data_IF_677987964255
#
_entry.id   IF_677987964255
#
_cell.length_a   1.000
_cell.length_b   1.000
_cell.length_c   1.000
_cell.angle_alpha   90.00
_cell.angle_beta   90.00
_cell.angle_gamma   90.00
#
_symmetry.space_group_name_H-M   'P 1'
#
loop_
_entity.id
_entity.type
_entity.pdbx_description
1 polymer ?
#
# COMPACT_ATOMS: atom_id res chain seq x y z
N UNK A 1 -10.10 -35.32 2.93
CA UNK A 1 -10.31 -33.89 1.90
C UNK A 1 -11.56 -33.09 2.01
N UNK A 2 -12.71 -33.03 2.58
CA UNK A 2 -13.52 -32.16 2.69
C UNK A 2 -13.03 -31.10 3.36
N UNK A 3 -12.68 -30.73 4.32
CA UNK A 3 -12.24 -29.75 5.87
C UNK A 3 -10.54 -29.14 4.74
N UNK A 4 -10.06 -29.26 4.02
CA UNK A 4 -9.15 -28.39 2.85
C UNK A 4 -9.98 -28.08 1.73
N UNK A 5 -11.13 -28.31 1.64
CA UNK A 5 -11.63 -27.47 0.61
C UNK A 5 -12.85 -26.41 1.30
N UNK A 6 -13.82 -26.55 2.31
CA UNK A 6 -13.93 -25.45 2.95
C UNK A 6 -13.03 -24.37 3.76
N UNK A 7 -12.10 -24.79 4.14
CA UNK A 7 -11.11 -24.24 4.54
C UNK A 7 -10.38 -22.98 3.04
N UNK A 8 -10.37 -23.32 1.87
CA UNK A 8 -9.79 -22.96 0.95
C UNK A 8 -11.18 -22.28 0.03
N UNK A 9 -12.19 -22.49 0.40
CA UNK A 9 -13.73 -21.51 0.47
C UNK A 9 -13.52 -20.44 1.18
N UNK A 10 -13.44 -20.48 2.29
CA UNK A 10 -13.05 -19.35 3.27
C UNK A 10 -11.97 -17.98 3.09
N UNK A 11 -10.74 -18.66 2.44
CA UNK A 11 -9.99 -18.27 1.88
C UNK A 11 -10.01 -17.09 0.40
N UNK A 12 -11.14 -17.92 0.24
CA UNK A 12 -11.22 -16.70 -1.25
C UNK A 12 -12.09 -16.12 -1.03
N UNK A 13 -13.57 -16.71 -0.30
CA UNK A 13 -14.65 -15.34 0.22
C UNK A 13 -13.64 -14.27 0.84
N UNK A 14 -12.65 -14.43 1.80
CA UNK A 14 -11.84 -13.54 2.43
C UNK A 14 -11.30 -12.77 1.66
N UNK A 15 -10.43 -12.90 0.29
CA UNK A 15 -10.20 -11.83 -0.34
C UNK A 15 -10.80 -11.50 -1.30
N UNK A 16 -12.23 -12.25 -1.93
CA UNK A 16 -13.11 -11.27 -2.39
C UNK A 16 -13.88 -10.23 -1.63
N UNK A 17 -13.96 -10.39 -0.49
CA UNK A 17 -14.02 -9.38 0.37
C UNK A 17 -13.10 -8.07 0.51
N UNK A 18 -12.06 -8.67 0.24
CA UNK A 18 -10.80 -7.46 0.18
C UNK A 18 -11.16 -6.40 -1.34
N UNK A 19 -11.20 -7.56 -1.95
CA UNK A 19 -11.16 -6.41 -3.52
C UNK A 19 -12.51 -5.87 -3.56
N UNK A 20 -14.19 -6.14 -3.10
CA UNK A 20 -14.78 -5.44 -2.79
C UNK A 20 -14.55 -4.19 -2.14
N UNK A 21 -14.34 -4.23 -0.61
CA UNK A 21 -13.73 -2.82 0.13
C UNK A 21 -12.63 -2.44 -0.77
N UNK A 22 -11.84 -3.09 -1.56
CA UNK A 22 -10.80 -2.05 -2.77
C UNK A 22 -11.58 -1.41 -3.84
N UNK A 23 -12.67 -1.80 -4.15
CA UNK A 23 -13.58 -1.23 -5.05
C UNK A 23 -14.17 0.07 -4.75
N UNK A 24 -14.67 0.04 -3.02
CA UNK A 24 -15.34 1.13 -2.58
C UNK A 24 -13.90 2.45 -2.18
N UNK A 25 -12.55 1.91 -2.27
CA UNK A 25 -11.48 2.83 -2.26
C UNK A 25 -11.12 2.58 -0.55
N UNK A 26 -11.66 1.80 0.25
CA UNK A 26 -11.45 1.61 1.51
C UNK A 26 -9.13 1.41 1.21
N UNK A 27 -8.82 2.43 1.41
CA UNK A 27 -7.31 2.55 1.44
C UNK A 27 -6.57 1.37 2.25
N UNK A 28 -6.92 0.84 3.21
CA UNK A 28 -6.11 -0.57 3.54
C UNK A 28 -6.58 -1.71 2.67
N UNK A 29 -7.45 -1.86 2.01
CA UNK A 29 -7.72 -2.72 1.31
C UNK A 29 -7.21 -2.87 -0.30
N UNK A 30 -7.16 -1.45 -0.95
CA UNK A 30 -6.55 -1.02 -2.34
C UNK A 30 -5.33 -1.27 -1.78
N UNK A 31 -4.41 -1.26 -0.34
CA UNK A 31 -3.02 -1.79 -0.26
C UNK A 31 -3.03 -3.05 -0.22
N UNK A 32 -3.88 -3.67 0.04
CA UNK A 32 -3.61 -5.07 0.58
C UNK A 32 -3.37 -6.24 -0.94
N UNK A 33 -4.93 -5.58 -1.59
CA UNK A 33 -4.77 -6.22 -3.10
C UNK A 33 -3.79 -5.73 -3.42
N UNK A 34 -3.24 -4.59 -3.80
CA UNK A 34 -1.90 -4.28 -4.43
C UNK A 34 -0.60 -4.97 -4.21
N UNK A 35 -0.36 -5.07 -2.75
CA UNK A 35 0.37 -6.36 -2.34
C UNK A 35 0.00 -7.93 -2.72
N UNK A 36 -0.88 -8.05 -2.94
CA UNK A 36 -1.28 -9.48 -3.28
C UNK A 36 -1.29 -9.73 -4.98
N UNK A 37 -1.76 -8.89 -5.66
CA UNK A 37 -1.64 -8.80 -7.21
C UNK A 37 0.37 -8.62 -7.31
N UNK A 38 1.30 -8.08 -6.73
CA UNK A 38 2.45 -7.76 -7.05
C UNK A 38 3.39 -9.10 -6.66
N UNK A 39 2.52 -10.15 -4.95
CA UNK A 39 3.28 -10.77 -4.77
C UNK A 39 4.26 -11.48 -5.85
N UNK A 40 4.12 -12.68 -6.91
CA UNK A 40 4.36 -13.18 -8.04
C UNK A 40 5.04 -12.68 -8.72
N UNK A 41 5.35 -11.04 -8.97
CA UNK A 41 5.78 -10.11 -9.93
C UNK A 41 7.14 -9.78 -9.51
N UNK A 42 7.89 -10.23 -10.85
CA UNK A 42 9.52 -9.44 -10.91
C UNK A 42 9.53 -8.57 -10.76
N UNK A 43 8.84 -7.86 -11.49
CA UNK A 43 8.82 -6.15 -11.13
C UNK A 43 7.51 -6.01 -10.83
N UNK A 44 7.15 -5.51 -9.57
CA UNK A 44 5.92 -5.05 -8.69
C UNK A 44 5.65 -3.35 -9.29
N UNK A 45 4.71 -3.43 -9.88
CA UNK A 45 4.23 -2.20 -9.85
C UNK A 45 2.93 -1.39 -8.48
N UNK A 46 3.77 -0.16 -8.43
CA UNK A 46 2.52 0.32 -6.66
C UNK A 46 1.54 1.12 -7.81
N UNK A 47 0.41 0.91 -6.98
CA UNK A 47 -1.03 1.90 -7.78
C UNK A 47 -0.42 3.53 -6.85
N UNK A 48 -1.27 4.54 -7.54
CA UNK A 48 -0.90 5.59 -7.01
C UNK A 48 -1.92 5.56 -5.69
N UNK A 49 -2.51 4.85 -5.52
CA UNK A 49 -3.49 5.11 -4.72
C UNK A 49 -2.57 4.00 -3.42
N UNK A 50 -2.09 3.21 -3.92
CA UNK A 50 -1.11 2.48 -2.43
C UNK A 50 0.30 3.13 -1.90
N UNK A 51 0.87 4.30 -3.01
CA UNK A 51 2.03 4.98 -2.98
C UNK A 51 2.23 5.70 -1.17
N UNK A 52 0.82 6.70 -1.17
CA UNK A 52 1.02 7.40 0.01
C UNK A 52 1.08 6.49 1.41
N UNK A 53 0.56 5.23 1.61
CA UNK A 53 0.62 4.52 2.51
C UNK A 53 2.33 3.72 2.81
N UNK A 54 2.91 3.53 1.44
CA UNK A 54 4.45 3.30 1.72
C UNK A 54 5.00 4.47 2.42
N UNK A 55 5.00 5.53 1.94
CA UNK A 55 5.53 6.61 2.12
C UNK A 55 5.05 7.24 3.75
N UNK A 56 4.33 7.20 4.07
CA UNK A 56 3.68 7.16 5.77
C UNK A 56 4.63 5.87 6.54
N UNK A 57 4.03 4.40 5.90
CA UNK A 57 4.79 3.55 7.04
C UNK A 57 6.47 3.65 7.07
N UNK A 58 7.28 4.20 6.08
CA UNK A 58 8.90 4.16 6.13
C UNK A 58 8.91 5.68 6.66
N UNK A 59 8.13 6.73 6.48
CA UNK A 59 8.24 7.72 7.51
C UNK A 59 8.10 7.16 9.11
N UNK A 60 7.08 6.55 9.23
CA UNK A 60 7.21 5.88 10.81
C UNK A 60 8.25 5.14 11.83
N UNK A 61 8.82 4.25 10.51
CA UNK A 61 9.72 3.68 10.45
C UNK A 61 10.71 3.14 9.51
N UNK A 62 11.80 4.29 9.50
CA UNK A 62 12.31 3.55 8.17
C UNK A 62 13.05 2.41 8.47
N UNK A 63 13.34 1.53 9.57
CA UNK A 63 14.16 0.31 9.78
C UNK A 63 13.27 -0.84 9.68
N UNK A 64 12.12 -0.74 10.46
CA UNK A 64 10.72 -1.44 10.20
C UNK A 64 10.24 -1.65 8.79
N UNK A 65 10.44 -0.86 7.52
CA UNK A 65 10.15 -0.78 6.37
C UNK A 65 10.99 -1.35 5.55
N UNK A 66 12.44 -1.08 5.79
CA UNK A 66 13.45 -1.89 5.16
C UNK A 66 13.30 -3.64 5.67
N UNK A 67 13.16 -3.59 6.97
CA UNK A 67 13.09 -4.48 7.22
C UNK A 67 12.10 -6.06 6.66
N UNK A 68 10.67 -5.11 6.20
CA UNK A 68 9.31 -6.09 5.98
C UNK A 68 9.89 -6.15 4.18
N UNK A 69 10.38 -5.00 3.57
CA UNK A 69 10.68 -5.38 2.47
C UNK A 69 12.20 -6.50 1.78
N UNK A 70 13.49 -6.30 3.04
CA UNK A 70 14.13 -7.14 3.14
C UNK A 70 13.86 -8.30 2.80
N UNK A 71 13.08 -8.76 4.24
CA UNK A 71 12.19 -10.47 4.08
C UNK A 71 11.34 -10.23 2.99
N UNK A 72 10.93 -9.91 2.35
CA UNK A 72 9.69 -9.77 1.56
C UNK A 72 8.44 -10.26 1.60
N UNK A 73 8.30 -9.82 2.70
CA UNK A 73 6.53 -9.48 3.79
C UNK A 73 5.33 -9.23 2.73
N UNK A 74 6.31 -8.19 2.44
CA UNK A 74 5.70 -7.18 1.71
C UNK A 74 6.23 -6.69 0.39
N UNK A 75 6.09 -6.71 -1.18
CA UNK A 75 6.57 -5.62 -2.07
C UNK A 75 6.76 -4.32 -2.00
N UNK A 76 7.31 -3.90 -1.01
CA UNK A 76 7.60 -2.35 -1.14
C UNK A 76 8.22 -2.01 -1.48
N UNK A 77 8.15 -0.17 -2.33
CA UNK A 77 8.98 0.17 -3.18
C UNK A 77 10.84 0.22 -2.41
N UNK A 78 11.73 0.73 -3.04
CA UNK A 78 12.57 0.90 -2.59
C UNK A 78 12.20 2.66 -2.64
N UNK A 79 13.71 3.49 -1.44
CA UNK A 79 13.77 4.50 -1.69
C UNK A 79 13.55 5.47 -3.07
N UNK A 80 14.50 5.40 -4.13
CA UNK A 80 14.30 5.38 -5.19
C UNK A 80 13.12 5.70 -6.16
N UNK A 81 12.63 4.52 -5.67
CA UNK A 81 11.18 4.34 -6.56
C UNK A 81 9.98 5.49 -5.61
N UNK A 82 10.41 5.10 -4.15
CA UNK A 82 9.44 6.26 -3.53
C UNK A 82 9.55 7.72 -3.57
N UNK A 83 10.88 7.99 -3.93
CA UNK A 83 11.18 9.51 -4.22
C UNK A 83 10.61 9.74 -5.79
N UNK A 84 10.75 8.95 -6.04
CA UNK A 84 10.28 9.14 -7.50
C UNK A 84 8.87 9.59 -7.66
N UNK A 85 7.51 8.57 -7.18
CA UNK A 85 6.80 9.07 -7.17
C UNK A 85 6.06 10.16 -6.15
N UNK A 86 6.88 10.82 -5.29
CA UNK A 86 6.65 12.07 -5.17
C UNK A 86 7.44 13.18 -5.79
N UNK A 87 8.26 13.18 -6.50
CA UNK A 87 8.75 13.41 -8.00
C UNK A 87 8.04 14.16 -8.82
N UNK A 88 6.78 12.80 -9.19
CA UNK A 88 5.99 12.90 -10.56
C UNK A 88 4.69 13.92 -9.92
N UNK A 89 4.55 13.92 -8.88
CA UNK A 89 3.09 15.12 -8.82
C UNK A 89 3.76 16.21 -9.22
N UNK A 90 2.98 16.68 -10.31
CA UNK A 90 3.46 17.46 -11.20
C UNK A 90 2.90 19.26 -10.34
N UNK A 91 3.70 20.08 -9.78
CA UNK A 91 3.72 20.85 -9.00
C UNK A 91 2.41 21.86 -8.95
N UNK A 92 1.41 21.52 -7.95
CA UNK A 92 0.37 21.99 -7.57
C UNK A 92 0.52 21.19 -6.23
N UNK A 93 0.64 21.63 -4.69
CA UNK A 93 -0.11 21.68 -3.69
C UNK A 93 1.02 23.20 -2.58
N UNK A 94 0.68 24.57 -2.81
CA UNK A 94 1.38 25.09 -2.02
C UNK A 94 0.82 24.62 -0.70
N UNK A 95 1.68 24.08 0.61
CA UNK A 95 1.57 24.31 2.06
C UNK A 95 0.85 25.95 2.08
N UNK A 96 -0.86 25.69 2.29
CA UNK A 96 -1.25 26.79 2.93
C UNK A 96 -1.03 26.77 4.52
N UNK A 97 -0.08 27.57 4.61
CA UNK A 97 0.39 28.14 5.97
C UNK A 97 -1.21 28.25 6.61
N UNK A 98 -1.70 27.71 7.47
CA UNK A 98 -2.86 28.49 8.10
C UNK A 98 -1.93 29.13 9.03
N UNK A 99 -2.04 30.66 8.56
CA UNK A 99 -1.93 31.48 9.76
C UNK A 99 -3.00 31.62 11.57
N UNK A 100 -2.12 31.35 12.10
CA UNK A 100 -2.65 31.10 13.71
C UNK A 100 -3.37 32.49 13.72
N UNK A 101 -4.38 32.85 13.57
CA UNK A 101 -5.06 34.10 14.02
C UNK A 101 -5.47 33.38 15.72
N UNK A 102 -4.55 33.79 16.77
CA UNK A 102 -4.58 34.33 18.02
C UNK A 102 -5.22 35.23 18.29
N UNK A 103 -5.98 35.46 19.77
CA UNK A 103 -7.02 36.84 19.76
C UNK A 103 -6.87 37.78 19.39
#
# INVERSE_FOLDING_TARGET
>A
MELKRLHGDALVDDVCYIKERAKEKESAAVFLINQIENLNKKRPSLSEDATPRCVVLRHLSTRAYEHIRGEMLLKLPCRKTLSNYLGTTSGETGLQQTRRSSP
#
